data_IF_073775507558
#
_entry.id   IF_073775507558
#
_cell.length_a   1.000
_cell.length_b   1.000
_cell.length_c   1.000
_cell.angle_alpha   90.00
_cell.angle_beta   90.00
_cell.angle_gamma   90.00
#
_symmetry.space_group_name_H-M   'P 1'
#
loop_
_entity.id
_entity.type
_entity.pdbx_description
1 polymer ?
#
# COMPACT_ATOMS: atom_id res chain seq x y z
N UNK A 1 -25.00 8.46 -34.66
CA UNK A 1 -24.66 9.44 -34.39
C UNK A 1 -24.30 9.39 -33.04
N UNK A 2 -23.07 10.18 -32.94
CA UNK A 2 -22.24 9.48 -31.61
C UNK A 2 -22.76 10.14 -30.74
N UNK A 3 -23.70 9.37 -29.52
CA UNK A 3 -24.66 10.01 -28.33
C UNK A 3 -23.27 10.29 -26.94
N UNK A 4 -21.96 10.33 -27.24
CA UNK A 4 -21.33 10.47 -26.39
C UNK A 4 -21.09 12.51 -25.69
N UNK A 5 -21.33 12.67 -24.39
CA UNK A 5 -21.46 14.14 -24.42
C UNK A 5 -19.95 14.69 -24.55
N UNK A 6 -20.07 16.19 -25.11
CA UNK A 6 -18.65 16.59 -25.67
C UNK A 6 -17.87 16.46 -24.36
N UNK A 7 -16.11 16.41 -24.36
CA UNK A 7 -15.34 16.71 -23.64
C UNK A 7 -15.22 18.06 -23.27
N UNK A 8 -15.00 17.71 -21.38
CA UNK A 8 -14.44 19.18 -20.85
C UNK A 8 -13.41 19.86 -21.74
N UNK A 9 -13.25 21.26 -21.55
CA UNK A 9 -11.96 21.92 -21.70
C UNK A 9 -10.69 21.32 -21.08
N UNK A 10 -11.22 21.46 -19.62
CA UNK A 10 -9.79 20.50 -18.89
C UNK A 10 -9.37 19.30 -19.88
N UNK A 11 -10.31 18.90 -20.38
CA UNK A 11 -10.01 16.93 -20.77
C UNK A 11 -9.20 17.70 -22.39
N UNK A 12 -10.19 18.19 -23.06
CA UNK A 12 -9.45 18.55 -23.90
C UNK A 12 -8.06 19.30 -23.80
N UNK A 13 -7.56 20.03 -23.07
CA UNK A 13 -6.52 20.82 -22.90
C UNK A 13 -5.42 19.48 -22.17
N UNK A 14 -5.75 19.01 -21.17
CA UNK A 14 -4.92 17.60 -21.05
C UNK A 14 -4.67 17.10 -21.63
N UNK A 15 -5.38 16.35 -22.65
CA UNK A 15 -5.03 15.60 -23.86
C UNK A 15 -4.41 16.10 -24.69
N UNK A 16 -4.40 17.54 -25.08
CA UNK A 16 -3.16 18.41 -26.19
C UNK A 16 -1.83 18.13 -25.57
N UNK A 17 -1.97 18.76 -24.23
CA UNK A 17 -1.01 18.79 -23.50
C UNK A 17 0.29 17.48 -23.54
N UNK A 18 -0.63 16.40 -23.26
CA UNK A 18 -0.09 14.97 -23.08
C UNK A 18 0.28 14.46 -24.67
N UNK A 19 -0.30 15.34 -25.68
CA UNK A 19 0.26 14.46 -27.03
C UNK A 19 1.69 14.96 -27.55
N UNK A 20 2.24 15.82 -26.85
CA UNK A 20 3.77 16.08 -27.19
C UNK A 20 4.59 16.24 -25.79
N UNK A 21 5.27 15.22 -25.84
CA UNK A 21 6.26 15.08 -24.62
C UNK A 21 6.61 15.87 -24.22
N UNK A 22 7.99 16.65 -24.97
CA UNK A 22 8.36 18.44 -24.74
C UNK A 22 7.64 19.28 -24.15
N UNK A 23 6.38 19.21 -24.59
CA UNK A 23 5.65 20.40 -24.14
C UNK A 23 5.04 19.51 -22.60
N UNK A 24 4.36 18.76 -22.32
CA UNK A 24 4.15 18.37 -21.23
C UNK A 24 5.09 18.03 -20.21
N UNK A 25 6.66 17.87 -20.78
CA UNK A 25 7.88 17.85 -19.68
C UNK A 25 7.90 19.49 -19.36
N UNK A 26 7.96 20.24 -20.18
CA UNK A 26 8.01 21.78 -19.86
C UNK A 26 6.96 22.28 -19.17
N UNK A 27 5.81 21.81 -19.30
CA UNK A 27 4.67 22.50 -18.44
C UNK A 27 4.30 22.20 -17.11
N UNK A 28 4.93 20.90 -16.46
CA UNK A 28 4.71 20.44 -15.35
C UNK A 28 4.93 21.01 -14.40
N UNK A 29 6.27 22.00 -14.38
CA UNK A 29 7.09 22.47 -14.04
C UNK A 29 6.04 23.52 -13.38
N UNK A 30 5.15 24.22 -14.52
CA UNK A 30 4.40 25.64 -14.61
C UNK A 30 2.61 25.04 -14.45
N UNK A 31 2.66 23.72 -13.95
CA UNK A 31 1.48 23.62 -13.65
C UNK A 31 0.79 24.11 -12.25
N UNK A 32 -0.23 24.33 -11.86
CA UNK A 32 -0.98 24.76 -10.67
C UNK A 32 -1.12 23.32 -9.97
N UNK A 33 -1.19 23.42 -8.63
CA UNK A 33 -1.34 21.94 -8.01
C UNK A 33 -2.70 21.40 -8.33
N UNK A 34 -3.90 21.86 -7.96
CA UNK A 34 -4.97 21.83 -8.37
C UNK A 34 -5.47 20.88 -10.11
N UNK A 35 -4.27 20.79 -11.19
CA UNK A 35 -4.54 20.52 -12.34
C UNK A 35 -3.63 19.32 -12.16
N UNK A 36 -2.72 18.64 -11.12
CA UNK A 36 -2.03 17.76 -11.01
C UNK A 36 -2.53 16.53 -11.14
N UNK A 37 -3.70 16.56 -10.15
CA UNK A 37 -4.34 15.07 -9.99
C UNK A 37 -5.09 14.83 -11.48
N UNK A 38 -6.06 15.85 -12.17
CA UNK A 38 -6.22 15.40 -13.32
C UNK A 38 -5.85 15.11 -14.37
N UNK A 39 -4.75 15.74 -14.90
CA UNK A 39 -3.34 15.32 -15.37
C UNK A 39 -3.20 14.53 -15.29
N UNK A 40 -2.34 13.70 -14.22
CA UNK A 40 -1.68 12.26 -14.00
C UNK A 40 -2.52 11.33 -14.38
N UNK A 41 -4.03 11.30 -14.04
CA UNK A 41 -5.17 10.55 -14.03
C UNK A 41 -4.86 10.08 -15.62
N UNK A 42 -4.93 11.13 -16.66
CA UNK A 42 -4.70 10.88 -18.20
C UNK A 42 -3.49 10.69 -18.59
N UNK A 43 -2.75 11.09 -17.82
CA UNK A 43 -1.02 10.10 -18.37
C UNK A 43 -0.82 8.99 -17.58
N UNK A 44 -1.47 8.70 -17.14
CA UNK A 44 -1.55 7.05 -16.31
C UNK A 44 -2.53 6.12 -17.37
N UNK A 45 -3.96 6.73 -17.31
CA UNK A 45 -4.47 6.13 -18.80
C UNK A 45 -4.53 5.64 -19.77
N UNK A 46 -4.20 6.79 -20.43
CA UNK A 46 -3.33 7.24 -21.99
C UNK A 46 -1.39 6.13 -21.99
N UNK A 47 -1.05 5.66 -21.21
CA UNK A 47 0.43 4.96 -20.67
C UNK A 47 1.55 6.19 -20.99
N UNK A 48 1.18 7.56 -20.90
CA UNK A 48 2.42 8.97 -20.93
C UNK A 48 3.24 8.85 -19.88
N UNK A 49 4.48 7.64 -20.16
CA UNK A 49 5.60 6.94 -18.89
C UNK A 49 5.89 8.57 -18.38
N UNK A 50 6.20 9.61 -19.10
CA UNK A 50 7.57 9.91 -19.03
C UNK A 50 6.67 11.74 -18.52
N UNK A 51 5.81 11.75 -18.76
CA UNK A 51 4.88 12.52 -18.19
C UNK A 51 4.50 12.18 -16.79
N UNK A 52 4.03 11.42 -16.51
CA UNK A 52 3.86 10.64 -15.02
C UNK A 52 5.37 10.72 -14.47
N UNK A 53 6.53 10.36 -14.69
CA UNK A 53 7.97 10.45 -14.13
C UNK A 53 8.52 12.47 -13.82
N UNK A 54 8.13 12.83 -14.68
CA UNK A 54 7.98 14.65 -14.28
C UNK A 54 7.00 14.96 -13.57
N UNK A 55 6.13 14.11 -13.53
CA UNK A 55 5.03 15.19 -12.62
C UNK A 55 5.00 14.21 -11.04
N UNK A 56 5.70 13.25 -10.92
CA UNK A 56 6.07 12.91 -9.69
C UNK A 56 7.07 13.57 -8.72
N UNK A 57 8.41 14.09 -9.59
CA UNK A 57 9.20 15.01 -9.73
C UNK A 57 8.50 15.96 -9.50
N UNK A 58 7.21 16.83 -9.91
CA UNK A 58 6.64 17.79 -9.43
C UNK A 58 5.51 17.79 -8.13
N UNK A 59 5.61 16.54 -8.16
CA UNK A 59 4.21 16.30 -7.39
C UNK A 59 3.66 17.43 -6.76
N UNK A 60 2.49 18.00 -6.30
CA UNK A 60 2.22 19.10 -5.22
C UNK A 60 1.53 18.94 -3.72
N UNK A 61 1.37 17.32 -3.46
CA UNK A 61 1.19 17.38 -2.41
C UNK A 61 2.33 15.61 -1.33
N UNK A 62 1.95 15.65 0.20
CA UNK A 62 2.64 15.26 -0.06
C UNK A 62 2.38 13.32 0.08
N UNK A 63 1.20 13.32 -0.35
CA UNK A 63 0.72 11.95 -0.49
C UNK A 63 -0.04 11.53 -1.91
N UNK A 64 0.61 10.50 -2.80
CA UNK A 64 0.10 9.52 -3.95
C UNK A 64 -0.24 8.82 -3.96
N UNK A 65 -2.03 8.16 -4.24
CA UNK A 65 -2.89 7.56 -3.97
C UNK A 65 -2.91 6.28 -5.05
N UNK A 66 -1.68 6.18 -5.78
CA UNK A 66 -1.39 5.43 -6.64
C UNK A 66 -2.14 4.16 -6.70
N UNK A 67 -2.08 3.35 -5.65
CA UNK A 67 -3.13 1.94 -5.57
C UNK A 67 -4.47 2.11 -6.03
N UNK A 68 -5.38 3.26 -5.70
CA UNK A 68 -6.24 3.22 -5.97
C UNK A 68 -6.67 4.01 -7.55
N UNK A 69 -5.62 4.14 -8.35
CA UNK A 69 -5.96 4.99 -9.70
C UNK A 69 -5.59 3.08 -10.18
N UNK A 70 -4.51 2.64 -9.89
CA UNK A 70 -4.06 1.87 -10.76
C UNK A 70 -5.59 0.32 -10.76
N UNK A 71 -6.40 0.12 -9.43
CA UNK A 71 -7.88 -0.24 -9.66
C UNK A 71 -8.95 0.31 -10.20
N UNK A 72 -8.67 1.80 -10.87
CA UNK A 72 -10.10 1.80 -11.88
C UNK A 72 -9.67 1.39 -12.89
N UNK A 73 -10.68 0.28 -13.48
CA UNK A 73 -10.86 -0.40 -14.01
C UNK A 73 -11.84 0.27 -15.13
N UNK A 74 -11.79 0.57 -16.62
CA UNK A 74 -12.96 0.68 -17.14
C UNK A 74 -13.02 -0.55 -17.90
N UNK A 75 -14.47 -1.32 -17.67
CA UNK A 75 -15.40 -2.44 -17.50
C UNK A 75 -15.15 -2.54 -19.14
N UNK A 76 -15.33 -1.21 -20.15
CA UNK A 76 -16.05 -1.24 -21.21
C UNK A 76 -14.03 -1.31 -22.67
N UNK A 77 -12.94 -1.62 -22.09
CA UNK A 77 -11.95 -1.67 -22.82
C UNK A 77 -11.92 -3.38 -23.15
N UNK A 78 -12.07 -3.36 -24.04
CA UNK A 78 -11.91 -5.25 -24.81
C UNK A 78 -10.55 -5.43 -25.26
N UNK A 79 -9.46 -5.17 -23.91
CA UNK A 79 -7.85 -5.40 -23.75
C UNK A 79 -7.97 -6.53 -23.11
N UNK A 80 -6.77 -7.78 -23.32
CA UNK A 80 -6.63 -8.60 -22.97
C UNK A 80 -6.16 -8.04 -21.97
N UNK A 81 -6.83 -9.42 -20.24
CA UNK A 81 -5.54 -8.96 -19.32
C UNK A 81 -4.28 -9.07 -19.40
N UNK A 82 -3.37 -9.90 -20.21
CA UNK A 82 -2.08 -9.39 -20.46
C UNK A 82 -1.51 -8.01 -20.38
N UNK A 83 -2.52 -7.46 -21.78
CA UNK A 83 -1.78 -6.08 -22.21
C UNK A 83 -2.15 -5.04 -20.79
N UNK A 84 -3.28 -5.44 -20.11
CA UNK A 84 -3.84 -4.42 -18.86
C UNK A 84 -2.76 -4.15 -18.11
N UNK A 85 -2.08 -5.72 -17.68
CA UNK A 85 -0.93 -5.84 -16.07
C UNK A 85 0.32 -4.97 -16.68
N UNK A 86 0.63 -5.38 -17.98
CA UNK A 86 1.82 -5.05 -18.69
C UNK A 86 2.03 -3.57 -18.74
N UNK A 87 1.00 -2.25 -19.40
CA UNK A 87 0.51 -1.50 -19.11
C UNK A 87 0.53 -0.99 -17.69
N UNK A 88 0.10 -0.92 -17.03
CA UNK A 88 -0.08 -0.87 -15.02
C UNK A 88 1.23 -1.17 -15.03
N UNK A 89 1.92 -2.38 -14.98
CA UNK A 89 3.40 -2.29 -14.47
C UNK A 89 4.52 -1.41 -15.18
N UNK A 90 4.38 -1.02 -16.52
CA UNK A 90 5.06 0.40 -17.03
C UNK A 90 4.70 1.71 -16.17
N UNK A 91 3.29 1.83 -15.49
CA UNK A 91 2.81 3.09 -15.39
C UNK A 91 3.16 2.82 -13.71
N UNK A 92 3.63 1.58 -12.76
CA UNK A 92 4.50 1.83 -11.72
C UNK A 92 5.87 2.39 -11.99
N UNK A 93 6.89 1.63 -13.08
CA UNK A 93 7.84 1.56 -12.91
C UNK A 93 8.00 3.34 -13.29
N UNK A 94 7.26 3.80 -14.51
CA UNK A 94 7.48 4.96 -14.28
C UNK A 94 7.31 6.22 -13.13
N UNK A 95 6.63 5.85 -12.44
CA UNK A 95 6.26 6.34 -11.14
C UNK A 95 7.70 6.19 -10.05
N UNK A 96 7.77 4.98 -10.05
CA UNK A 96 9.07 4.72 -9.14
C UNK A 96 10.09 5.52 -9.90
N UNK A 97 10.81 5.15 -11.24
CA UNK A 97 11.95 5.88 -11.81
C UNK A 97 11.43 7.15 -11.31
N UNK A 98 10.25 7.98 -11.25
CA UNK A 98 10.37 9.32 -10.97
C UNK A 98 10.70 9.58 -9.01
N UNK A 99 10.36 8.72 -8.86
CA UNK A 99 10.69 8.26 -7.18
C UNK A 99 12.29 8.46 -7.16
N UNK A 100 12.66 7.74 -8.16
CA UNK A 100 14.19 7.77 -7.78
C UNK A 100 15.42 8.82 -8.26
N UNK A 101 14.45 9.37 -8.87
CA UNK A 101 15.21 10.68 -9.34
C UNK A 101 14.91 11.77 -7.99
N UNK A 102 13.94 11.72 -7.73
CA UNK A 102 13.36 12.47 -6.17
C UNK A 102 14.10 12.28 -5.09
N UNK A 103 14.59 11.28 -4.84
CA UNK A 103 16.01 10.43 -3.68
C UNK A 103 17.12 10.85 -3.83
N UNK A 104 17.24 10.69 -5.38
CA UNK A 104 18.81 10.86 -5.81
C UNK A 104 19.01 12.45 -5.79
N UNK A 105 18.29 13.14 -5.58
CA UNK A 105 18.37 14.92 -5.71
C UNK A 105 18.63 15.13 -4.57
N UNK A 106 19.67 15.96 -4.38
CA UNK A 106 20.27 16.65 -2.80
C UNK A 106 19.27 18.00 -3.22
N UNK A 107 18.61 18.42 -3.67
CA UNK A 107 18.03 19.83 -4.30
C UNK A 107 16.72 20.19 -3.12
N UNK A 108 16.90 21.40 -3.10
CA UNK A 108 15.51 21.50 -2.16
C UNK A 108 14.62 22.26 -3.01
N UNK A 109 13.87 21.37 -4.06
CA UNK A 109 13.14 22.59 -4.95
C UNK A 109 11.92 22.55 -3.60
N UNK A 110 11.08 23.86 -3.58
CA UNK A 110 10.43 24.49 -2.32
C UNK A 110 8.73 23.27 -3.03
N UNK A 111 8.91 22.78 -4.27
CA UNK A 111 7.39 22.08 -4.70
C UNK A 111 7.72 20.25 -4.45
N UNK A 112 9.01 19.68 -3.85
CA UNK A 112 8.80 18.88 -3.42
C UNK A 112 8.17 18.31 -2.72
N UNK A 113 7.06 17.69 -2.18
CA UNK A 113 6.54 17.05 -1.08
C UNK A 113 6.44 15.82 -1.39
N UNK A 114 6.59 15.06 -1.71
CA UNK A 114 6.10 13.75 -1.89
C UNK A 114 6.67 13.05 -0.63
N UNK A 115 6.04 12.25 0.05
CA UNK A 115 6.41 11.77 1.26
C UNK A 115 5.64 10.50 1.37
N UNK A 116 4.48 9.80 0.70
CA UNK A 116 3.78 8.65 1.31
C UNK A 116 3.09 8.61 -0.55
N UNK A 117 3.43 7.07 -1.04
CA UNK A 117 3.16 6.03 -1.77
C UNK A 117 2.27 5.67 -1.45
N UNK A 118 0.57 5.82 -1.62
CA UNK A 118 0.05 4.57 -1.43
C UNK A 118 -0.78 3.90 -2.62
N UNK A 119 -0.35 2.20 -1.74
CA UNK A 119 -0.65 1.49 -3.44
C UNK A 119 -2.18 0.76 -3.02
N UNK A 120 -2.63 0.93 -1.91
CA UNK A 120 -4.12 0.42 -1.54
C UNK A 120 -5.07 0.76 -2.02
N UNK A 121 -6.07 0.13 -2.40
CA UNK A 121 -7.33 0.08 -3.05
C UNK A 121 -8.68 1.07 -2.42
N UNK A 122 -8.11 1.89 -1.02
CA UNK A 122 -8.94 2.64 -0.42
C UNK A 122 -9.72 4.12 -0.56
N UNK A 123 -8.45 4.77 -1.53
CA UNK A 123 -8.96 5.74 -1.58
C UNK A 123 -9.06 6.72 -3.46
N UNK A 124 -9.96 5.36 -3.41
CA UNK A 124 -11.33 5.64 -4.67
C UNK A 124 -11.71 7.17 -4.74
N UNK A 125 -11.93 7.54 -3.67
CA UNK A 125 -12.61 9.28 -3.04
C UNK A 125 -11.63 9.81 -3.47
N UNK A 126 -10.30 10.24 -3.93
CA UNK A 126 -9.19 11.25 -3.81
C UNK A 126 -9.52 11.29 -5.72
N UNK A 127 -8.80 10.44 -6.14
CA UNK A 127 -9.58 10.24 -8.03
C UNK A 127 -10.86 11.14 -8.32
N UNK A 128 -12.10 10.91 -7.41
CA UNK A 128 -13.72 11.02 -7.32
C UNK A 128 -13.48 11.92 -7.92
N UNK A 129 -13.15 13.38 -6.56
CA UNK A 129 -13.52 14.35 -6.23
C UNK A 129 -12.35 14.98 -8.04
N UNK A 130 -11.43 14.68 -8.29
CA UNK A 130 -10.82 15.12 -9.64
C UNK A 130 -11.47 15.15 -10.69
N UNK A 131 -11.71 13.81 -10.86
CA UNK A 131 -12.63 13.17 -12.26
C UNK A 131 -13.42 14.34 -12.75
N UNK A 132 -14.16 14.92 -11.76
CA UNK A 132 -15.18 15.99 -11.91
C UNK A 132 -16.58 15.37 -11.75
N UNK A 133 -16.58 14.40 -11.29
CA UNK A 133 -18.02 13.87 -11.30
C UNK A 133 -18.66 14.79 -9.63
N UNK A 134 -19.53 15.98 -10.45
CA UNK A 134 -20.89 15.98 -9.54
C UNK A 134 -21.97 15.68 -9.76
N UNK A 135 -22.15 14.68 -8.99
CA UNK A 135 -23.23 14.68 -7.80
C UNK A 135 -23.06 13.81 -6.80
N UNK A 136 -21.98 13.34 -6.10
CA UNK A 136 -21.92 12.27 -4.82
C UNK A 136 -20.80 12.87 -3.83
N UNK A 137 -20.95 13.97 -3.63
CA UNK A 137 -20.07 14.89 -2.64
C UNK A 137 -20.90 15.04 -1.15
N UNK A 138 -21.18 14.04 -0.64
CA UNK A 138 -21.83 14.17 0.50
C UNK A 138 -21.24 12.94 1.72
N UNK A 139 -20.35 13.14 3.01
CA UNK A 139 -20.37 12.75 4.27
C UNK A 139 -18.96 12.62 3.88
N UNK A 140 -17.25 13.04 3.70
CA UNK A 140 -16.26 13.23 4.81
C UNK A 140 -15.92 14.75 4.43
N UNK A 141 -16.15 15.52 5.33
CA UNK A 141 -15.40 16.99 5.38
C UNK A 141 -14.49 16.64 6.69
N UNK A 142 -13.99 16.08 7.05
CA UNK A 142 -13.23 15.96 8.43
C UNK A 142 -11.49 15.16 8.29
N UNK A 143 -11.24 14.97 7.20
CA UNK A 143 -10.04 14.25 6.81
C UNK A 143 -9.32 15.57 6.66
N UNK A 144 -9.51 16.80 5.69
CA UNK A 144 -8.77 17.65 5.38
C UNK A 144 -8.56 18.63 6.27
N UNK A 145 -8.50 18.58 7.69
CA UNK A 145 -8.07 19.63 9.03
C UNK A 145 -6.20 19.88 8.08
N UNK A 146 -5.76 20.71 7.53
CA UNK A 146 -4.19 21.53 7.47
C UNK A 146 -4.08 21.77 8.95
N UNK A 147 -3.03 20.33 9.41
CA UNK A 147 -2.25 20.50 11.02
C UNK A 147 -1.57 21.61 10.41
N UNK A 148 -1.44 23.30 10.83
CA UNK A 148 -0.48 23.89 10.24
C UNK A 148 0.32 23.66 11.19
N UNK A 149 1.30 22.78 10.64
CA UNK A 149 3.09 22.75 11.64
C UNK A 149 3.89 24.23 12.29
N UNK A 150 3.34 24.65 13.27
CA UNK A 150 5.02 25.39 13.43
C UNK A 150 5.88 25.33 13.17
N UNK A 151 6.43 26.90 12.72
CA UNK A 151 7.72 26.66 12.26
C UNK A 151 8.83 25.99 13.04
N UNK A 152 9.13 25.34 13.17
CA UNK A 152 10.52 24.92 14.38
C UNK A 152 12.09 25.02 13.43
N UNK A 153 13.49 25.55 13.81
CA UNK A 153 14.05 26.10 13.20
C UNK A 153 15.18 24.85 12.57
N UNK A 154 15.91 25.30 12.34
CA UNK A 154 17.04 24.67 11.26
C UNK A 154 18.04 23.45 12.11
N UNK A 155 17.40 22.48 12.45
CA UNK A 155 17.69 21.61 13.10
C UNK A 155 18.06 20.56 11.67
N UNK A 156 19.25 20.30 11.01
CA UNK A 156 19.80 19.17 10.45
C UNK A 156 18.68 18.36 10.05
N UNK A 157 17.33 18.02 9.64
CA UNK A 157 16.35 17.41 9.48
C UNK A 157 16.94 16.13 8.74
N UNK A 158 17.45 14.98 9.73
CA UNK A 158 17.09 13.65 9.23
C UNK A 158 15.91 13.67 8.25
N UNK A 159 17.06 13.07 6.81
CA UNK A 159 15.81 13.35 6.13
C UNK A 159 14.55 11.64 6.25
N UNK A 160 13.81 12.19 6.50
CA UNK A 160 12.75 10.86 6.68
C UNK A 160 12.87 10.09 5.75
N UNK A 161 12.89 8.63 5.28
CA UNK A 161 12.43 7.50 4.33
C UNK A 161 10.97 8.05 3.44
N UNK A 162 11.21 8.12 2.84
CA UNK A 162 9.89 8.06 1.55
C UNK A 162 9.09 6.49 2.16
N UNK A 163 7.87 6.84 2.51
CA UNK A 163 6.79 5.76 2.68
C UNK A 163 5.95 5.10 1.86
N UNK A 164 6.30 4.23 1.60
CA UNK A 164 5.31 3.05 0.47
C UNK A 164 4.55 2.34 1.50
N UNK A 165 2.94 2.84 1.17
CA UNK A 165 2.27 1.57 2.02
C UNK A 165 1.31 1.11 1.02
N UNK A 166 1.01 -0.60 1.60
CA UNK A 166 0.72 -1.59 0.53
C UNK A 166 0.37 -2.65 2.04
N UNK A 167 -1.12 -2.93 1.11
CA UNK A 167 -1.84 -4.47 2.28
C UNK A 167 -1.06 -5.24 0.61
N UNK A 168 -0.57 -6.20 1.82
CA UNK A 168 0.34 -7.92 1.10
C UNK A 168 -0.60 -8.83 1.10
N UNK A 169 -0.58 -9.75 0.21
CA UNK A 169 -0.47 -10.85 0.34
C UNK A 169 0.28 -11.88 -0.22
N UNK A 170 1.07 -12.83 1.03
CA UNK A 170 1.68 -13.42 0.49
C UNK A 170 1.52 -15.12 0.04
N UNK A 171 1.58 -15.24 -1.14
CA UNK A 171 1.16 -16.44 -1.49
C UNK A 171 1.84 -16.78 -2.87
N UNK A 172 2.25 -18.52 -2.78
CA UNK A 172 2.65 -18.79 -3.42
C UNK A 172 2.49 -18.70 -5.40
N UNK A 173 0.78 -18.34 -5.54
CA UNK A 173 0.29 -18.07 -6.63
C UNK A 173 -0.22 -16.43 -6.67
N UNK A 174 -0.15 -15.49 -5.65
CA UNK A 174 -0.60 -14.39 -6.26
C UNK A 174 0.21 -13.03 -5.67
N UNK A 175 1.96 -13.93 -5.57
CA UNK A 175 2.63 -12.40 -5.72
C UNK A 175 2.50 -12.16 -7.01
N UNK A 176 1.81 -10.64 -7.44
CA UNK A 176 1.67 -10.63 -8.80
C UNK A 176 2.48 -9.55 -9.05
N UNK A 177 2.81 -9.80 -10.10
CA UNK A 177 4.41 -9.09 -11.04
C UNK A 177 4.94 -7.80 -10.38
N UNK A 178 3.77 -6.61 -10.39
CA UNK A 178 3.67 -5.55 -9.77
C UNK A 178 4.02 -5.70 -8.04
N UNK A 179 3.86 -6.68 -7.31
CA UNK A 179 4.32 -6.76 -6.01
C UNK A 179 5.51 -7.22 -5.96
N UNK A 180 6.12 -7.88 -6.73
CA UNK A 180 7.61 -8.62 -6.78
C UNK A 180 8.57 -7.26 -7.36
N UNK A 181 8.20 -6.54 -8.53
CA UNK A 181 9.02 -5.56 -8.49
C UNK A 181 9.01 -4.69 -7.51
N UNK A 182 7.77 -4.30 -7.17
CA UNK A 182 7.84 -3.26 -5.83
C UNK A 182 8.96 -3.35 -4.69
N UNK A 183 8.43 -4.72 -3.93
CA UNK A 183 9.43 -5.08 -3.23
C UNK A 183 10.89 -5.46 -3.52
N UNK A 184 11.56 -5.67 -4.51
CA UNK A 184 12.95 -5.34 -5.45
C UNK A 184 13.05 -4.23 -5.03
N UNK A 185 11.84 -3.15 -5.76
CA UNK A 185 12.63 -2.00 -5.67
C UNK A 185 13.14 -1.26 -4.58
N UNK A 186 12.01 -1.35 -3.17
CA UNK A 186 11.98 -1.26 -1.66
C UNK A 186 13.23 -1.70 -1.33
N UNK A 187 13.81 -2.64 -1.38
CA UNK A 187 15.18 -3.63 -1.14
C UNK A 187 15.95 -2.93 -1.48
N UNK A 188 16.36 -2.56 -2.70
CA UNK A 188 17.46 -1.65 -3.30
C UNK A 188 17.67 -0.54 -2.74
N UNK A 189 16.84 0.26 -2.31
CA UNK A 189 16.58 1.45 -1.50
C UNK A 189 16.31 1.67 0.22
N UNK A 190 16.95 0.17 0.50
CA UNK A 190 17.00 0.21 2.30
C UNK A 190 17.31 1.10 2.95
N UNK A 191 16.69 2.02 3.81
CA UNK A 191 17.49 3.18 4.63
C UNK A 191 16.98 4.44 3.87
N UNK A 192 16.41 4.53 2.51
CA UNK A 192 15.87 5.45 1.57
C UNK A 192 14.57 5.68 1.81
N UNK A 193 13.92 4.06 1.47
CA UNK A 193 12.69 4.00 1.81
C UNK A 193 11.99 3.20 2.74
N UNK A 194 10.95 3.08 3.13
CA UNK A 194 10.31 2.36 3.75
C UNK A 194 9.06 1.68 3.68
N UNK A 195 8.87 0.49 3.67
CA UNK A 195 7.88 -0.10 3.69
C UNK A 195 6.62 -0.57 4.35
N UNK A 196 5.70 0.27 4.35
CA UNK A 196 4.73 0.09 5.56
C UNK A 196 3.18 -1.04 5.08
N UNK A 197 3.15 -2.21 5.85
CA UNK A 197 2.47 -2.70 5.38
C UNK A 197 1.02 -3.08 6.48
N UNK A 198 -0.25 -2.33 6.61
CA UNK A 198 -1.17 -2.37 7.47
C UNK A 198 -1.87 -3.52 7.55
N UNK A 199 -2.03 -4.43 6.37
CA UNK A 199 -2.86 -5.76 6.13
C UNK A 199 -1.86 -6.59 5.53
N UNK A 200 -1.16 -7.42 6.33
CA UNK A 200 -0.58 -8.89 6.21
C UNK A 200 -1.16 -10.18 6.03
N UNK A 201 -1.28 -10.72 5.07
CA UNK A 201 -1.93 -11.88 4.67
C UNK A 201 -0.81 -12.93 4.21
N UNK A 202 -1.27 -14.03 5.17
CA UNK A 202 -0.09 -14.99 5.07
C UNK A 202 -0.51 -15.94 4.48
N UNK A 203 -0.96 -17.10 3.11
CA UNK A 203 -1.13 -17.95 3.44
C UNK A 203 0.38 -19.29 2.71
N UNK A 204 0.14 -19.87 3.71
CA UNK A 204 1.20 -21.46 3.96
C UNK A 204 1.78 -21.58 2.09
N UNK A 205 3.02 -21.48 1.91
CA UNK A 205 4.03 -21.36 1.23
C UNK A 205 5.39 -21.44 1.70
N UNK A 206 6.43 -21.46 0.49
CA UNK A 206 7.42 -21.24 0.31
C UNK A 206 8.05 -19.93 1.69
N UNK A 207 8.13 -21.39 3.39
CA UNK A 207 8.45 -20.16 4.12
C UNK A 207 9.91 -19.17 4.13
N UNK A 208 10.38 -19.82 3.27
CA UNK A 208 11.71 -18.79 3.51
C UNK A 208 11.40 -17.97 2.37
N UNK A 209 11.16 -17.81 1.89
CA UNK A 209 10.46 -16.48 0.48
C UNK A 209 9.31 -15.80 1.11
N UNK A 210 8.68 -16.28 2.40
CA UNK A 210 8.17 -15.47 3.03
C UNK A 210 8.63 -14.91 4.12
N UNK A 211 9.88 -15.08 5.04
CA UNK A 211 10.48 -14.54 5.94
C UNK A 211 11.27 -13.13 5.44
N UNK A 212 11.75 -13.85 4.34
CA UNK A 212 12.81 -12.86 3.08
C UNK A 212 11.67 -11.24 3.31
N UNK A 213 10.44 -11.72 2.36
CA UNK A 213 9.80 -10.65 2.31
C UNK A 213 9.58 -9.79 3.80
N UNK A 214 8.65 -10.37 4.72
CA UNK A 214 8.96 -10.11 6.46
C UNK A 214 10.22 -8.97 6.39
N UNK A 215 10.92 -9.24 6.14
CA UNK A 215 11.97 -8.87 6.69
C UNK A 215 12.69 -7.59 5.67
N UNK A 216 11.64 -7.22 5.07
CA UNK A 216 11.69 -5.71 3.96
C UNK A 216 10.47 -4.69 4.21
N UNK A 217 9.68 -5.52 5.42
CA UNK A 217 8.47 -4.90 6.08
C UNK A 217 9.21 -4.12 6.93
N UNK A 218 8.35 -2.45 7.34
CA UNK A 218 8.36 -2.20 8.63
C UNK A 218 6.72 -2.98 9.59
N UNK A 219 7.37 -3.63 10.65
CA UNK A 219 6.54 -4.48 11.26
C UNK A 219 5.85 -3.84 11.78
N UNK A 220 6.44 -2.52 12.29
CA UNK A 220 5.51 -1.74 13.27
C UNK A 220 4.41 -1.15 12.82
N UNK A 221 3.99 -1.16 10.88
CA UNK A 221 3.32 -0.55 10.54
C UNK A 221 2.26 -1.67 10.36
N UNK A 222 2.01 -2.96 10.64
CA UNK A 222 0.91 -3.86 10.43
C UNK A 222 -0.32 -3.73 12.05
N UNK A 223 -1.15 -3.82 11.17
CA UNK A 223 -2.30 -3.15 12.12
C UNK A 223 -3.39 -5.02 12.13
N UNK A 224 -3.01 -5.20 10.86
CA UNK A 224 -3.90 -6.73 10.72
C UNK A 224 -2.73 -8.04 9.98
N UNK A 225 -2.76 -9.11 10.77
CA UNK A 225 -2.30 -10.05 10.17
C UNK A 225 -3.10 -11.35 10.09
N UNK A 226 -3.20 -11.84 8.81
CA UNK A 226 -3.87 -13.22 8.25
C UNK A 226 -2.89 -14.49 8.28
N UNK A 227 -2.82 -15.24 8.95
CA UNK A 227 -2.26 -16.62 8.61
C UNK A 227 -3.71 -17.54 7.97
N UNK A 228 -3.28 -17.84 6.91
CA UNK A 228 -4.51 -18.45 5.82
C UNK A 228 -3.68 -19.82 5.34
N UNK A 229 -4.70 -20.54 4.99
CA UNK A 229 -4.22 -22.46 4.31
C UNK A 229 -3.59 -22.96 4.97
N UNK A 230 -3.79 -23.74 5.63
CA UNK A 230 -2.59 -25.00 6.05
C UNK A 230 -1.53 -25.01 6.62
N UNK A 231 -1.35 -24.25 8.10
CA UNK A 231 -0.59 -23.84 8.67
C UNK A 231 -0.08 -25.23 9.35
N UNK A 232 1.31 -25.61 9.60
CA UNK A 232 1.79 -26.85 10.48
C UNK A 232 2.62 -25.64 11.98
N UNK A 233 2.92 -26.71 13.02
CA UNK A 233 3.23 -26.23 14.31
C UNK A 233 4.35 -25.82 13.89
N UNK A 234 5.10 -26.13 13.21
CA UNK A 234 6.58 -26.57 12.87
C UNK A 234 7.34 -24.46 12.01
N UNK A 235 6.26 -24.90 10.86
CA UNK A 235 5.99 -22.81 10.05
C UNK A 235 5.41 -21.90 11.04
N UNK A 236 4.57 -22.60 11.88
CA UNK A 236 4.04 -21.02 12.72
C UNK A 236 5.08 -20.92 14.08
N UNK A 237 5.67 -21.81 14.00
CA UNK A 237 6.84 -21.45 15.06
C UNK A 237 7.76 -20.73 14.69
N UNK A 238 8.19 -20.71 13.13
CA UNK A 238 9.29 -20.02 12.69
C UNK A 238 9.08 -18.62 12.53
N UNK A 239 7.64 -18.00 12.24
CA UNK A 239 7.06 -17.01 11.89
C UNK A 239 7.03 -16.22 13.13
N UNK A 240 6.75 -16.69 14.57
CA UNK A 240 6.04 -16.58 16.06
C UNK A 240 7.22 -15.28 16.19
N UNK A 241 8.21 -14.90 16.06
CA UNK A 241 9.36 -13.98 16.37
C UNK A 241 9.11 -12.77 15.90
N UNK A 242 8.57 -12.53 14.22
CA UNK A 242 8.03 -11.65 13.40
C UNK A 242 6.78 -11.47 13.56
N UNK A 243 5.77 -12.27 14.30
CA UNK A 243 4.77 -11.99 14.47
C UNK A 243 4.90 -10.94 15.90
N UNK A 244 5.21 -11.67 16.30
CA UNK A 244 5.72 -10.66 18.17
C UNK A 244 6.05 -9.42 17.89
N UNK A 245 7.58 -9.19 17.06
CA UNK A 245 7.77 -7.62 16.74
C UNK A 245 6.91 -7.14 16.02
N UNK A 246 5.44 -7.39 15.39
CA UNK A 246 4.39 -6.61 14.92
C UNK A 246 4.04 -5.61 16.24
N UNK A 247 4.53 -4.78 16.39
CA UNK A 247 4.05 -3.98 18.06
C UNK A 247 2.96 -3.09 18.55
N UNK A 248 1.94 -2.67 17.05
CA UNK A 248 0.89 -2.43 16.81
C UNK A 248 0.03 -3.13 15.61
N UNK A 249 -0.01 -4.64 16.09
CA UNK A 249 -0.79 -5.59 15.35
C UNK A 249 -2.13 -5.46 16.13
N UNK A 250 -3.40 -5.35 15.89
CA UNK A 250 -4.71 -5.27 16.63
C UNK A 250 -5.16 -6.25 16.21
N UNK A 251 -5.26 -6.97 15.14
CA UNK A 251 -6.27 -8.46 15.00
C UNK A 251 -5.21 -9.20 14.25
N UNK A 252 -5.09 -10.70 14.79
CA UNK A 252 -4.51 -11.76 14.50
C UNK A 252 -5.68 -12.84 14.14
N UNK A 253 -5.93 -13.46 12.79
CA UNK A 253 -6.63 -14.37 12.09
C UNK A 253 -5.67 -15.31 11.67
N UNK A 254 -5.63 -16.54 12.32
CA UNK A 254 -5.16 -17.84 12.03
C UNK A 254 -6.23 -19.48 11.66
N UNK A 255 -6.19 -19.27 10.45
CA UNK A 255 -7.01 -19.77 9.69
C UNK A 255 -6.73 -21.49 9.18
N UNK A 256 -7.28 -22.28 9.49
CA UNK A 256 -6.92 -23.80 9.15
C UNK A 256 -5.68 -23.97 9.35
N UNK A 257 -5.27 -24.06 10.63
CA UNK A 257 -3.62 -25.37 10.99
C UNK A 257 -4.14 -26.35 10.50
N UNK A 258 -3.55 -27.05 10.23
CA UNK A 258 -3.06 -28.12 10.07
C UNK A 258 -2.32 -29.03 11.17
N UNK A 259 -2.97 -29.33 12.33
CA UNK A 259 -2.44 -30.38 13.17
C UNK A 259 -2.37 -31.56 12.93
N UNK A 260 -1.36 -32.20 12.94
CA UNK A 260 -1.04 -33.95 12.83
C UNK A 260 -1.52 -34.17 13.75
N UNK A 261 -2.46 -35.66 13.66
CA UNK A 261 -3.22 -36.49 14.55
C UNK A 261 -2.32 -36.84 15.85
N UNK A 262 -0.99 -36.86 16.03
CA UNK A 262 -0.27 -37.44 16.67
C UNK A 262 0.74 -35.96 17.47
N UNK A 263 0.68 -34.90 17.05
CA UNK A 263 1.00 -33.57 17.91
C UNK A 263 -0.65 -33.46 18.92
N UNK A 264 0.01 -33.46 20.47
CA UNK A 264 -0.61 -32.93 21.32
C UNK A 264 -1.21 -31.48 21.29
N UNK A 265 -2.19 -31.40 21.55
CA UNK A 265 -3.21 -29.83 21.27
C UNK A 265 -2.19 -28.64 22.61
N UNK A 266 -1.47 -29.40 23.07
CA UNK A 266 -0.78 -28.48 24.23
C UNK A 266 0.13 -27.89 23.35
N UNK A 267 0.97 -28.05 22.32
CA UNK A 267 2.19 -28.00 21.85
C UNK A 267 1.70 -26.35 21.32
N UNK A 268 0.76 -26.15 20.30
CA UNK A 268 -0.11 -25.21 19.40
C UNK A 268 -0.80 -24.34 20.81
N UNK A 269 -1.26 -24.58 21.85
CA UNK A 269 -1.80 -23.93 23.02
C UNK A 269 -0.40 -22.88 23.34
N UNK A 270 0.19 -23.72 23.62
CA UNK A 270 1.44 -23.55 24.46
C UNK A 270 1.84 -21.94 23.41
N UNK A 271 2.35 -22.23 21.92
CA UNK A 271 2.48 -21.25 21.13
C UNK A 271 1.74 -20.21 21.17
N UNK A 272 0.54 -20.27 20.71
CA UNK A 272 -0.81 -19.15 20.97
C UNK A 272 -0.72 -18.25 21.87
N UNK A 273 -0.24 -19.29 23.32
CA UNK A 273 -0.35 -18.66 25.02
C UNK A 273 0.84 -17.55 24.67
N UNK A 274 2.21 -17.95 24.31
CA UNK A 274 3.35 -17.24 23.71
C UNK A 274 2.96 -15.94 23.07
N UNK A 275 2.20 -16.38 22.06
CA UNK A 275 1.94 -15.16 21.23
C UNK A 275 0.91 -14.07 22.08
N UNK A 276 -0.32 -14.90 21.99
CA UNK A 276 -1.36 -13.70 22.90
C UNK A 276 -0.86 -13.16 24.45
N UNK A 277 0.06 -14.08 25.17
CA UNK A 277 0.53 -12.97 26.15
C UNK A 277 2.18 -11.90 26.14
N UNK A 278 2.25 -12.16 24.84
CA UNK A 278 3.01 -10.92 24.43
C UNK A 278 2.18 -9.61 23.98
N UNK A 279 1.22 -9.97 23.52
CA UNK A 279 0.36 -8.80 23.15
C UNK A 279 -0.89 -8.34 24.78
N UNK A 280 -0.93 -8.84 25.23
CA UNK A 280 -1.78 -8.71 26.44
C UNK A 280 -1.03 -8.07 27.29
N UNK A 281 0.41 -8.41 27.40
CA UNK A 281 1.40 -6.80 28.03
C UNK A 281 1.14 -6.07 27.55
N UNK A 282 0.97 -5.23 26.04
CA UNK A 282 1.26 -4.30 25.29
C UNK A 282 -0.27 -3.38 24.95
N UNK A 283 -1.36 -3.78 25.44
CA UNK A 283 -2.98 -3.48 25.43
C UNK A 283 -3.35 -3.08 23.61
N UNK A 284 -2.19 -3.83 23.39
CA UNK A 284 -2.53 -3.27 21.54
C UNK A 284 -3.61 -4.36 20.71
N UNK A 285 -3.79 -5.70 20.94
CA UNK A 285 -4.18 -6.54 20.66
C UNK A 285 -6.34 -6.64 20.72
N UNK A 286 -6.66 -5.74 19.97
CA UNK A 286 -8.46 -6.00 20.27
C UNK A 286 -8.96 -7.60 19.62
N UNK A 287 -8.45 -8.37 18.76
CA UNK A 287 -9.14 -8.97 18.09
C UNK A 287 -8.07 -10.60 17.88
N UNK A 288 -8.40 -12.06 18.37
CA UNK A 288 -7.42 -12.90 18.15
C UNK A 288 -8.76 -13.83 17.30
N UNK A 289 -8.86 -14.36 16.06
CA UNK A 289 -9.55 -15.59 15.64
C UNK A 289 -8.60 -16.68 14.94
N UNK A 290 -9.13 -17.80 15.56
CA UNK A 290 -8.46 -19.36 15.17
C UNK A 290 -9.77 -20.07 14.83
N UNK A 291 -10.09 -20.03 13.19
CA UNK A 291 -10.89 -20.52 12.62
C UNK A 291 -10.80 -22.32 12.58
N UNK A 292 -9.93 -22.99 13.07
CA UNK A 292 -9.99 -24.18 12.79
C UNK A 292 -9.59 -25.32 13.96
N UNK A 293 -10.23 -24.87 14.86
CA UNK A 293 -10.13 -26.10 16.52
C UNK A 293 -11.59 -26.24 17.10
N UNK A 294 -12.46 -27.42 17.11
CA UNK A 294 -13.42 -26.58 18.55
C UNK A 294 -13.32 -26.85 19.92
N UNK A 295 -11.56 -26.73 19.80
CA UNK A 295 -11.39 -26.78 21.37
C UNK A 295 -11.11 -24.87 21.51
N UNK A 296 -10.62 -24.14 21.07
CA UNK A 296 -10.24 -22.52 20.77
C UNK A 296 -11.36 -22.08 21.75
N UNK A 297 -12.62 -22.19 21.92
CA UNK A 297 -13.35 -21.61 23.11
C UNK A 297 -12.54 -21.28 24.62
N UNK A 298 -11.58 -21.82 24.92
CA UNK A 298 -11.17 -21.69 26.19
C UNK A 298 -10.20 -20.37 26.56
N UNK A 299 -9.25 -20.30 25.24
CA UNK A 299 -8.32 -19.27 25.07
C UNK A 299 -8.73 -18.31 24.76
N UNK A 300 -9.69 -17.85 23.97
CA UNK A 300 -10.29 -16.75 24.13
C UNK A 300 -11.21 -16.04 25.74
N UNK A 301 -11.57 -16.99 25.96
CA UNK A 301 -12.51 -16.47 27.28
C UNK A 301 -11.74 -15.75 28.73
N UNK A 302 -10.20 -16.24 27.95
CA UNK A 302 -9.08 -15.38 29.46
C UNK A 302 -8.90 -13.98 28.87
N UNK A 303 -9.28 -13.71 27.99
CA UNK A 303 -9.15 -11.91 27.16
C UNK A 303 -9.94 -11.54 27.23
N UNK A 304 -10.76 -12.07 27.93
CA UNK A 304 -12.47 -10.90 28.09
C UNK A 304 -13.03 -11.02 29.50
N UNK A 305 -12.00 -11.82 30.40
CA UNK A 305 -11.95 -11.55 31.63
C UNK A 305 -11.55 -10.28 32.24
N UNK A 306 -12.21 -9.58 32.56
CA UNK A 306 -11.47 -8.39 33.78
C UNK A 306 -11.50 -9.32 35.24
N UNK A 307 -10.15 -9.03 35.34
CA UNK A 307 -9.98 -9.58 37.10
C UNK A 307 -10.76 -8.33 37.73
#
# INVERSE_FOLDING_TARGET
MSTQPPLTLLKLATQSLLKDKDLAMGAVELLPGELFPPVFMEAFSRGHTEALKAMVLSWPFPYLPLGALMNRRDPQTSDTEVEVMEVEKRMLQAVLDGIDVLLSQKMCSRRLKLQVLDMQDKHSNFWRVWAGNKLEACSSSEAMKTRNTEKSGPRAAEKQPLTVIVDLELSHECLYLFQSYLLKWVQQRKGLVQLDCPKLCIKAADIQSIIEIIEILNLDSVQVAKLADRWTLSTLALLTPYLIEMKNLQTLIISDISVPEFLSSTELEQLLTQITSQYCKRHHLEKVCIDSLPLVTQCLLRMYSPV
#
